data_IF_919916477795
#
_entry.id   IF_919916477795
#
_cell.length_a   1.000
_cell.length_b   1.000
_cell.length_c   1.000
_cell.angle_alpha   90.00
_cell.angle_beta   90.00
_cell.angle_gamma   90.00
#
_symmetry.space_group_name_H-M   'P 1'
#
loop_
_entity.id
_entity.type
_entity.pdbx_description
1 polymer ?
#
# COMPACT_ATOMS: atom_id res chain seq x y z
N UNK A 1 13.35 3.03 20.14
CA UNK A 1 12.16 3.30 20.25
C UNK A 1 12.36 5.45 20.10
N UNK A 2 11.95 5.67 19.33
CA UNK A 2 11.84 7.42 20.02
C UNK A 2 10.49 7.93 19.51
N UNK A 3 10.52 8.38 21.25
CA UNK A 3 9.44 8.61 22.29
C UNK A 3 8.80 7.71 21.91
N UNK A 4 8.71 6.63 22.44
CA UNK A 4 7.96 5.61 22.91
C UNK A 4 7.17 4.82 21.71
N UNK A 5 6.77 5.25 20.73
CA UNK A 5 6.05 4.95 19.35
C UNK A 5 7.44 3.73 18.64
N UNK A 6 5.77 3.15 17.65
CA UNK A 6 6.99 2.05 16.67
C UNK A 6 6.82 3.28 15.77
N UNK A 7 8.28 3.19 14.57
CA UNK A 7 8.10 4.10 13.50
C UNK A 7 8.75 3.18 12.15
N UNK A 8 7.82 3.17 10.84
CA UNK A 8 8.51 2.70 10.27
C UNK A 8 9.50 3.05 9.63
N UNK A 9 10.37 2.06 9.47
CA UNK A 9 11.91 1.70 8.62
C UNK A 9 12.03 2.64 7.53
N UNK A 10 11.21 1.86 6.31
CA UNK A 10 10.82 1.85 5.23
C UNK A 10 9.98 0.99 4.58
N UNK A 11 8.94 1.49 3.28
CA UNK A 11 8.47 0.59 2.84
C UNK A 11 7.98 0.11 1.62
N UNK A 12 7.96 -1.00 1.03
CA UNK A 12 7.90 -1.35 -0.15
C UNK A 12 6.84 -2.30 -0.87
N UNK A 13 6.68 -2.31 -1.99
CA UNK A 13 5.55 -2.90 -2.70
C UNK A 13 6.22 -3.24 -3.95
N UNK A 14 5.68 -4.14 -4.58
CA UNK A 14 6.21 -4.63 -5.83
C UNK A 14 4.52 -5.34 -6.44
N UNK A 15 4.34 -5.15 -7.81
CA UNK A 15 3.48 -5.68 -8.51
C UNK A 15 3.49 -6.86 -9.24
N UNK A 16 2.26 -8.05 -9.43
CA UNK A 16 2.95 -9.32 -9.96
C UNK A 16 2.49 -9.15 -11.23
N UNK A 17 3.62 -9.81 -12.13
CA UNK A 17 3.47 -10.10 -13.30
C UNK A 17 2.47 -11.40 -13.83
N UNK A 18 1.79 -10.87 -15.01
CA UNK A 18 1.09 -12.22 -15.77
C UNK A 18 0.67 -13.52 -15.16
N UNK A 19 2.27 -14.07 -15.10
CA UNK A 19 2.18 -15.50 -14.61
C UNK A 19 1.76 -15.64 -12.74
N UNK A 20 2.64 -14.64 -12.40
CA UNK A 20 2.30 -14.66 -10.59
C UNK A 20 0.64 -14.01 -10.33
N UNK A 21 -0.28 -13.29 -10.82
CA UNK A 21 -1.22 -12.71 -10.85
C UNK A 21 -2.37 -13.99 -11.25
N UNK A 22 -1.77 -15.17 -11.89
CA UNK A 22 -2.48 -16.28 -11.88
C UNK A 22 -2.49 -17.20 -10.44
N UNK A 23 -1.69 -17.21 -9.67
CA UNK A 23 -0.89 -17.73 -8.93
C UNK A 23 -3.01 -17.69 -8.04
N UNK A 24 -2.63 -19.07 -6.93
CA UNK A 24 -3.42 -19.06 -5.74
C UNK A 24 -3.49 -18.25 -4.80
N UNK A 25 -4.19 -17.64 -4.09
CA UNK A 25 -4.04 -16.50 -3.14
C UNK A 25 -3.01 -17.07 -2.06
N UNK A 26 -2.90 -18.43 -1.46
CA UNK A 26 -1.95 -18.59 -1.07
C UNK A 26 -0.36 -18.44 -1.43
N UNK A 27 -0.20 -18.48 -2.50
CA UNK A 27 1.31 -18.88 -3.11
C UNK A 27 1.39 -16.97 -3.80
N UNK A 28 0.57 -16.22 -4.04
CA UNK A 28 0.52 -14.83 -4.16
C UNK A 28 1.08 -14.51 -3.13
N UNK A 29 0.47 -14.49 -1.69
CA UNK A 29 0.86 -14.52 -0.33
C UNK A 29 2.50 -14.73 -0.04
N UNK A 30 2.92 -15.89 -0.19
CA UNK A 30 4.12 -16.14 -0.01
C UNK A 30 5.04 -15.37 -0.97
N UNK A 31 4.70 -15.67 -2.17
CA UNK A 31 5.98 -14.66 -3.32
C UNK A 31 6.12 -13.03 -2.88
N UNK A 32 4.97 -12.56 -2.33
CA UNK A 32 5.08 -11.14 -2.08
C UNK A 32 5.85 -11.29 -0.66
N UNK A 33 5.65 -12.03 0.68
CA UNK A 33 6.53 -12.18 1.84
C UNK A 33 8.14 -12.64 1.42
N UNK A 34 8.04 -13.44 0.64
CA UNK A 34 9.37 -13.78 0.09
C UNK A 34 10.52 -12.37 -0.57
N UNK A 35 9.71 -11.72 -1.40
CA UNK A 35 10.16 -10.94 -2.43
C UNK A 35 10.28 -9.42 -1.12
N UNK A 36 9.47 -9.13 -0.27
CA UNK A 36 9.85 -8.07 0.71
C UNK A 36 10.75 -8.53 1.71
N UNK A 37 10.68 -10.05 2.37
CA UNK A 37 12.01 -9.98 2.77
C UNK A 37 13.44 -9.95 2.31
N UNK A 38 13.46 -10.58 0.89
CA UNK A 38 14.72 -10.52 -0.18
C UNK A 38 15.25 -9.21 -0.22
N UNK A 39 14.09 -7.89 -0.52
CA UNK A 39 14.39 -6.74 -0.57
C UNK A 39 14.99 -5.94 0.38
N UNK A 40 14.39 -6.14 1.71
CA UNK A 40 14.85 -5.98 2.92
C UNK A 40 15.93 -6.51 3.67
N UNK A 41 16.38 -7.71 3.09
CA UNK A 41 17.49 -8.36 3.45
C UNK A 41 18.60 -7.53 4.21
N UNK A 42 19.49 -6.96 3.71
CA UNK A 42 20.37 -5.96 4.48
C UNK A 42 20.03 -5.29 5.57
N UNK A 43 18.76 -4.86 5.40
CA UNK A 43 18.12 -4.77 6.98
C UNK A 43 17.75 -5.20 8.11
N UNK A 44 17.09 -6.94 7.54
CA UNK A 44 16.56 -7.88 7.98
C UNK A 44 18.03 -8.90 8.78
N UNK A 45 19.25 -8.93 8.11
CA UNK A 45 20.24 -10.11 8.58
C UNK A 45 20.64 -9.39 9.78
N UNK A 46 20.77 -10.14 10.44
CA UNK A 46 21.51 -10.69 12.19
C UNK A 46 20.83 -10.39 13.25
N UNK A 47 19.28 -9.72 12.68
CA UNK A 47 18.26 -9.60 14.39
C UNK A 47 17.20 -10.34 13.69
N UNK A 48 16.02 -10.38 15.18
CA UNK A 48 15.55 -11.65 14.99
C UNK A 48 14.19 -10.47 14.67
N UNK A 49 13.58 -11.35 13.23
CA UNK A 49 12.63 -10.57 12.59
C UNK A 49 10.69 -11.17 13.02
N UNK A 50 10.04 -10.51 13.22
CA UNK A 50 8.71 -11.14 13.42
C UNK A 50 7.97 -10.35 12.12
N UNK A 51 7.18 -11.15 11.45
CA UNK A 51 6.57 -10.90 10.28
C UNK A 51 5.14 -10.70 10.54
N UNK A 52 4.17 -9.89 10.39
CA UNK A 52 2.95 -9.97 10.57
C UNK A 52 1.83 -9.64 9.29
N UNK A 53 1.15 -10.88 9.27
CA UNK A 53 -0.12 -11.25 7.91
C UNK A 53 -1.43 -11.26 8.36
N UNK A 54 -2.42 -10.62 7.79
CA UNK A 54 -3.78 -11.31 7.68
C UNK A 54 -4.05 -12.16 7.11
N UNK A 55 -2.99 -13.13 6.67
CA UNK A 55 -2.95 -14.43 6.01
C UNK A 55 -2.68 -15.59 6.70
N UNK A 56 -3.87 -16.28 7.62
CA UNK A 56 -3.56 -17.46 8.83
C UNK A 56 -3.18 -18.54 7.61
N UNK A 57 -3.19 -18.99 6.53
CA UNK A 57 -2.75 -20.35 6.46
C UNK A 57 -0.93 -20.00 5.96
N UNK A 58 -0.19 -18.88 5.62
CA UNK A 58 0.81 -18.73 6.18
C UNK A 58 1.88 -18.61 7.41
N UNK A 59 0.77 -18.37 8.50
CA UNK A 59 1.45 -18.74 9.55
C UNK A 59 1.61 -20.30 9.95
N UNK A 60 0.39 -21.15 9.16
CA UNK A 60 1.06 -22.60 9.12
C UNK A 60 1.60 -22.89 8.64
N UNK A 61 2.43 -22.62 7.39
CA UNK A 61 2.84 -23.21 6.64
C UNK A 61 4.27 -22.79 7.03
N UNK A 62 4.89 -21.38 7.96
CA UNK A 62 6.12 -21.45 8.03
C UNK A 62 6.55 -22.50 9.75
N UNK A 63 5.34 -22.84 10.23
CA UNK A 63 5.29 -24.17 11.31
C UNK A 63 5.75 -25.94 11.01
N UNK A 64 5.22 -25.62 9.57
CA UNK A 64 4.93 -26.89 9.40
C UNK A 64 6.47 -27.45 8.46
N UNK A 65 6.46 -29.22 8.81
CA UNK A 65 7.64 -29.64 7.66
C UNK A 65 6.96 -29.09 6.28
N UNK A 66 8.18 -28.96 5.55
CA UNK A 66 7.97 -28.65 4.18
C UNK A 66 7.45 -29.81 2.92
N UNK A 67 7.36 -31.11 3.20
CA UNK A 67 7.32 -32.13 2.40
C UNK A 67 6.37 -32.34 1.22
N UNK A 68 5.04 -31.36 1.74
CA UNK A 68 3.74 -31.31 1.33
C UNK A 68 3.86 -30.19 0.08
N UNK A 69 4.83 -29.50 0.44
CA UNK A 69 4.45 -28.20 -0.17
C UNK A 69 5.01 -28.37 -2.21
N UNK A 70 4.38 -27.38 -3.21
CA UNK A 70 4.82 -27.55 -4.10
C UNK A 70 6.52 -27.11 -4.18
N UNK A 71 7.38 -27.40 -5.56
CA UNK A 71 8.55 -26.89 -5.75
C UNK A 71 8.44 -25.40 -5.60
N UNK A 72 7.66 -24.94 -5.82
CA UNK A 72 7.88 -23.37 -5.64
C UNK A 72 7.33 -22.49 -4.74
N UNK A 73 6.70 -23.44 -3.27
CA UNK A 73 6.50 -22.92 -2.44
C UNK A 73 7.85 -23.15 -1.14
N UNK A 74 8.20 -24.60 -1.92
CA UNK A 74 9.45 -24.77 -1.02
C UNK A 74 10.66 -24.09 -0.83
N UNK A 75 10.66 -23.26 -2.17
CA UNK A 75 11.79 -22.66 -2.39
C UNK A 75 11.64 -20.98 -1.65
N UNK A 76 10.13 -20.58 -2.00
CA UNK A 76 9.77 -19.12 -1.37
C UNK A 76 9.88 -19.42 0.11
N UNK A 77 9.50 -20.42 1.05
CA UNK A 77 9.74 -21.00 2.40
C UNK A 77 11.17 -20.91 2.94
N UNK A 78 11.87 -21.65 2.20
CA UNK A 78 13.17 -21.69 2.52
C UNK A 78 14.29 -20.69 2.31
N UNK A 79 13.74 -19.38 1.27
CA UNK A 79 14.16 -17.63 1.48
C UNK A 79 13.43 -17.27 3.11
N UNK A 80 12.14 -17.20 2.94
CA UNK A 80 11.29 -16.86 4.50
C UNK A 80 12.08 -17.29 5.76
N UNK A 81 12.72 -18.73 5.99
CA UNK A 81 12.85 -19.48 7.02
C UNK A 81 14.36 -18.69 7.42
N UNK A 82 15.14 -18.39 6.37
CA UNK A 82 16.32 -18.17 6.33
C UNK A 82 16.43 -16.57 7.32
N UNK A 83 15.33 -15.73 7.37
CA UNK A 83 15.48 -14.52 7.69
C UNK A 83 14.88 -14.55 8.49
N UNK A 84 13.20 -15.04 8.46
CA UNK A 84 12.09 -14.74 9.28
C UNK A 84 12.36 -15.72 10.12
N UNK A 85 12.40 -15.21 11.81
CA UNK A 85 12.15 -16.51 12.96
C UNK A 85 10.30 -16.54 13.38
N UNK A 86 9.65 -15.40 13.46
CA UNK A 86 8.39 -15.67 13.29
C UNK A 86 7.06 -15.15 12.48
N UNK A 87 6.09 -15.60 12.42
CA UNK A 87 5.31 -14.89 11.73
C UNK A 87 4.40 -15.08 12.87
N UNK A 88 3.31 -13.69 13.12
CA UNK A 88 1.60 -13.45 13.64
C UNK A 88 0.63 -13.43 13.12
N UNK A 89 -0.07 -13.19 13.38
CA UNK A 89 -1.64 -13.17 12.70
C UNK A 89 -1.75 -11.69 12.62
N UNK A 90 -2.05 -10.86 12.35
CA UNK A 90 -3.03 -9.48 12.60
C UNK A 90 -4.02 -9.38 11.53
N UNK A 91 -5.18 -8.96 12.26
CA UNK A 91 -6.08 -8.69 11.78
C UNK A 91 -6.19 -8.06 10.16
N UNK A 92 -6.93 -7.83 9.37
CA UNK A 92 -6.80 -7.27 8.36
C UNK A 92 -7.10 -5.29 8.43
N UNK A 93 -8.15 -5.23 9.25
CA UNK A 93 -8.17 -3.76 10.33
C UNK A 93 -7.16 -3.50 10.50
N UNK A 94 -6.51 -4.40 11.49
CA UNK A 94 -5.12 -3.50 11.79
C UNK A 94 -3.85 -3.56 10.68
N UNK A 95 -4.12 -3.74 9.41
CA UNK A 95 -3.13 -3.98 8.31
C UNK A 95 -3.40 -2.95 7.22
N UNK A 96 -3.73 -2.00 8.09
CA UNK A 96 -4.42 -1.06 6.54
C UNK A 96 -3.17 -0.41 5.96
N UNK A 97 -1.83 -0.23 6.48
CA UNK A 97 -0.80 0.21 5.99
C UNK A 97 -0.11 -0.64 4.63
N UNK A 98 0.07 -1.82 4.81
CA UNK A 98 0.00 -3.23 3.66
C UNK A 98 -1.49 -3.07 3.25
N UNK A 99 -2.31 -2.86 3.36
CA UNK A 99 -3.55 -3.42 2.28
C UNK A 99 -3.70 -1.76 1.59
N UNK A 100 -3.11 -0.72 2.05
CA UNK A 100 -3.12 0.19 1.35
C UNK A 100 -2.12 0.82 -0.07
N UNK A 101 -1.31 -0.05 0.32
CA UNK A 101 0.58 -0.71 -1.06
C UNK A 101 -0.13 -1.52 -1.68
N UNK A 102 -0.30 -2.69 -1.01
CA UNK A 102 -1.15 -3.46 -2.16
C UNK A 102 -2.22 -3.28 -3.19
N UNK A 103 -3.15 -2.24 -2.91
CA UNK A 103 -4.35 -1.81 -3.68
C UNK A 103 -3.46 -0.86 -5.12
N UNK A 104 -2.53 -0.07 -4.39
CA UNK A 104 -2.25 1.20 -5.60
C UNK A 104 -1.26 0.65 -6.73
N UNK A 105 -1.25 -0.41 -6.52
CA UNK A 105 -0.31 -1.53 -7.63
C UNK A 105 -0.51 -1.69 -8.61
N UNK A 106 -2.27 -1.69 -9.02
CA UNK A 106 -3.35 -1.70 -10.01
C UNK A 106 -3.54 -0.90 -10.85
N UNK A 107 -2.60 0.07 -11.02
CA UNK A 107 -2.82 1.10 -12.45
C UNK A 107 -1.37 0.45 -13.51
N UNK A 108 -2.19 -0.80 -14.18
CA UNK A 108 -1.39 -1.55 -15.54
C UNK A 108 -0.61 -0.09 -16.28
N UNK A 109 0.54 -0.53 -16.22
CA UNK A 109 1.23 0.18 -17.18
C UNK A 109 2.12 -1.12 -18.05
N UNK A 110 1.62 -1.50 -19.25
CA UNK A 110 1.54 -1.91 -20.53
C UNK A 110 2.93 -2.33 -20.24
N UNK A 111 4.10 -3.10 -20.01
CA UNK A 111 5.97 -3.18 -20.33
C UNK A 111 6.02 -4.62 -21.14
N UNK A 112 6.24 -4.72 -21.96
CA UNK A 112 6.85 -6.20 -22.73
C UNK A 112 7.84 -6.49 -22.01
N UNK A 113 7.57 -8.39 -22.29
CA UNK A 113 8.14 -9.37 -21.51
C UNK A 113 9.75 -9.77 -22.22
N UNK A 114 10.34 -9.23 -21.15
CA UNK A 114 11.87 -9.59 -21.44
C UNK A 114 12.91 -10.02 -20.30
N UNK A 115 13.03 -10.79 -20.20
CA UNK A 115 13.57 -12.38 -18.78
C UNK A 115 14.77 -11.70 -18.54
N UNK A 116 14.62 -10.04 -18.28
CA UNK A 116 15.92 -9.70 -17.38
C UNK A 116 15.06 -8.70 -16.13
N UNK A 117 15.46 -8.77 -14.70
CA UNK A 117 15.05 -8.76 -13.42
C UNK A 117 14.98 -7.43 -13.39
N UNK A 118 14.49 -6.41 -14.20
CA UNK A 118 14.47 -5.33 -14.17
C UNK A 118 13.17 -4.79 -12.73
N UNK A 119 13.72 -4.37 -12.50
CA UNK A 119 13.26 -4.40 -10.84
C UNK A 119 12.43 -2.56 -10.64
N UNK A 120 10.95 -2.59 -10.88
CA UNK A 120 10.38 -1.75 -10.73
C UNK A 120 10.20 -1.76 -9.15
N UNK A 121 11.05 -1.51 -8.38
CA UNK A 121 10.78 -1.45 -6.98
C UNK A 121 9.96 0.23 -6.00
N UNK A 122 8.79 0.37 -6.80
CA UNK A 122 8.63 1.95 -5.98
C UNK A 122 9.37 1.97 -4.16
N UNK A 123 9.67 2.94 -4.59
CA UNK A 123 10.64 2.92 -3.18
C UNK A 123 9.82 4.32 -2.95
N UNK A 124 8.40 4.53 -2.11
CA UNK A 124 7.86 5.43 -1.54
C UNK A 124 8.80 6.26 -0.56
N UNK A 125 9.65 7.18 -1.02
CA UNK A 125 10.07 7.93 -0.13
C UNK A 125 8.62 8.49 0.56
N UNK A 126 9.73 8.25 2.05
CA UNK A 126 8.16 8.55 2.96
C UNK A 126 7.70 10.08 2.63
N UNK A 127 6.50 10.75 2.13
CA UNK A 127 5.84 11.43 1.54
C UNK A 127 6.11 12.03 3.56
N UNK A 128 6.57 13.08 3.60
CA UNK A 128 7.04 14.08 4.21
C UNK A 128 5.83 14.49 5.29
N UNK A 129 5.45 14.14 5.74
CA UNK A 129 3.72 14.14 6.94
C UNK A 129 2.32 14.24 5.56
N UNK A 130 1.38 13.88 5.87
CA UNK A 130 0.21 14.53 5.32
C UNK A 130 -0.15 15.80 4.98
N UNK A 131 0.13 16.44 3.69
CA UNK A 131 -0.19 17.38 3.05
C UNK A 131 -0.87 18.65 4.58
N UNK A 132 -0.47 19.82 4.96
CA UNK A 132 -1.27 20.84 5.87
C UNK A 132 -2.65 21.22 5.22
N UNK A 133 -3.34 21.44 5.62
CA UNK A 133 -4.95 22.49 5.08
C UNK A 133 -4.50 23.39 4.43
N UNK A 134 -3.64 24.06 5.00
CA UNK A 134 -3.01 25.32 3.95
C UNK A 134 -2.10 25.08 3.03
N UNK A 135 -1.12 23.85 2.83
CA UNK A 135 -1.17 23.68 1.71
C UNK A 135 -1.61 23.00 0.49
N UNK A 136 -2.85 22.40 0.62
CA UNK A 136 -3.83 21.98 0.33
C UNK A 136 -4.79 23.28 -0.40
N UNK A 137 -4.86 23.78 0.64
CA UNK A 137 -6.01 25.07 -0.27
C UNK A 137 -4.96 26.70 -1.18
N UNK A 138 -3.30 26.56 -0.74
CA UNK A 138 -2.79 27.28 -1.57
C UNK A 138 -2.46 26.51 -2.93
N UNK A 139 -2.32 25.30 -3.08
CA UNK A 139 -2.52 24.19 -4.43
C UNK A 139 -3.79 24.57 -5.31
N UNK A 140 -4.72 24.13 -4.38
CA UNK A 140 -6.08 24.57 -5.25
C UNK A 140 -6.18 26.11 -5.61
N UNK A 141 -6.21 27.08 -4.73
CA UNK A 141 -5.67 28.52 -5.36
C UNK A 141 -4.57 28.84 -6.86
N UNK A 142 -3.83 27.89 -7.12
CA UNK A 142 -2.56 27.96 -8.15
C UNK A 142 -3.17 26.84 -9.33
N UNK A 143 -4.01 26.03 -8.97
CA UNK A 143 -4.82 25.28 -9.97
C UNK A 143 -5.37 25.98 -10.99
N UNK A 144 -5.40 26.24 -11.91
CA UNK A 144 -5.97 27.19 -12.94
C UNK A 144 -7.32 26.46 -13.85
N UNK A 145 -7.04 24.78 -13.96
CA UNK A 145 -7.94 24.37 -14.36
C UNK A 145 -9.37 23.85 -12.80
N UNK A 146 -8.74 23.84 -11.62
CA UNK A 146 -9.42 23.64 -10.82
C UNK A 146 -10.63 24.97 -10.54
N UNK A 147 -9.94 26.17 -10.52
CA UNK A 147 -10.46 27.51 -10.52
C UNK A 147 -11.61 27.30 -11.51
N UNK A 148 -11.21 27.15 -12.64
CA UNK A 148 -12.16 27.11 -14.03
C UNK A 148 -13.05 26.40 -14.10
N UNK A 149 -12.76 25.10 -13.32
CA UNK A 149 -13.86 24.09 -13.72
C UNK A 149 -14.72 24.25 -12.63
N UNK A 150 -14.60 25.15 -10.99
CA UNK A 150 -15.49 25.37 -10.04
C UNK A 150 -16.21 26.47 -10.34
N UNK A 151 -15.61 27.80 -10.84
CA UNK A 151 -15.96 28.82 -11.49
C UNK A 151 -17.10 28.11 -12.73
N UNK A 152 -17.42 27.52 -13.63
CA UNK A 152 -17.95 26.77 -14.51
C UNK A 152 -19.25 25.77 -13.97
N UNK A 153 -19.16 25.40 -12.76
CA UNK A 153 -20.14 24.40 -12.03
C UNK A 153 -21.07 25.36 -11.15
N UNK A 154 -20.66 26.79 -10.57
CA UNK A 154 -21.52 27.71 -9.88
C UNK A 154 -22.28 28.17 -10.39
N UNK A 155 -22.03 28.65 -11.84
CA UNK A 155 -22.88 29.01 -12.64
C UNK A 155 -24.01 28.01 -13.51
N UNK A 156 -23.47 26.65 -13.81
CA UNK A 156 -24.51 25.86 -14.21
C UNK A 156 -25.63 25.58 -13.20
N UNK A 157 -25.61 26.31 -11.78
CA UNK A 157 -26.62 25.87 -10.83
C UNK A 157 -27.31 24.68 -10.98
N UNK A 158 -26.86 23.40 -11.24
CA UNK A 158 -27.45 22.06 -11.51
C UNK A 158 -26.48 20.65 -10.59
N UNK A 159 -26.85 20.02 -9.67
CA UNK A 159 -27.14 19.44 -8.88
C UNK A 159 -26.34 17.85 -9.75
N UNK A 160 -25.50 18.24 -10.08
CA UNK A 160 -24.35 16.59 -10.19
C UNK A 160 -23.81 15.99 -8.91
N UNK A 161 -23.62 14.66 -8.88
CA UNK A 161 -23.52 13.94 -7.63
C UNK A 161 -22.12 14.20 -7.30
N UNK A 162 -21.41 15.23 -8.23
CA UNK A 162 -20.47 16.33 -7.29
C UNK A 162 -20.97 17.11 -7.11
N UNK A 163 -20.99 17.48 -5.97
CA UNK A 163 -21.48 19.00 -4.88
C UNK A 163 -20.41 19.29 -4.72
N UNK A 164 -19.55 20.01 -4.91
CA UNK A 164 -18.14 21.04 -4.56
C UNK A 164 -18.58 22.08 -3.53
N UNK A 165 -18.21 21.63 -2.23
CA UNK A 165 -18.45 22.74 -1.20
C UNK A 165 -16.88 23.12 -0.52
N UNK A 166 -17.30 24.65 0.00
CA UNK A 166 -16.46 25.24 0.60
C UNK A 166 -16.46 25.00 2.03
N UNK A 167 -15.50 23.59 2.77
CA UNK A 167 -15.62 23.31 3.95
C UNK A 167 -14.68 23.70 4.74
N UNK A 168 -15.37 24.04 5.89
CA UNK A 168 -13.93 24.32 7.02
C UNK A 168 -13.45 23.54 7.91
N UNK A 169 -12.21 23.29 7.37
CA UNK A 169 -11.24 22.51 8.37
C UNK A 169 -10.28 23.07 9.39
N UNK A 170 -10.65 23.38 10.70
CA UNK A 170 -10.66 24.06 11.64
C UNK A 170 -10.65 25.55 11.39
N UNK A 171 -9.25 26.14 11.14
CA UNK A 171 -9.38 27.60 10.06
C UNK A 171 -9.18 27.71 9.14
N UNK A 172 -9.08 26.97 8.20
CA UNK A 172 -9.05 26.56 6.48
C UNK A 172 -10.07 26.46 6.18
N UNK A 173 -10.38 27.06 4.59
CA UNK A 173 -11.48 26.56 4.49
C UNK A 173 -11.25 26.12 3.18
N UNK A 174 -11.57 24.90 2.79
CA UNK A 174 -11.10 23.53 1.17
C UNK A 174 -11.87 23.72 0.59
N UNK A 175 -12.22 23.57 -0.54
CA UNK A 175 -13.26 22.78 -1.89
C UNK A 175 -12.99 21.23 -1.33
N UNK A 176 -14.12 20.46 -0.94
CA UNK A 176 -13.86 19.19 -0.86
C UNK A 176 -15.90 18.67 -1.51
N UNK A 177 -15.32 17.16 -2.36
CA UNK A 177 -17.05 16.72 -2.43
C UNK A 177 -17.85 16.26 -1.50
N UNK A 178 -19.40 16.89 -1.02
CA UNK A 178 -19.95 16.57 -0.24
C UNK A 178 -20.51 15.09 -0.52
N UNK A 179 -20.44 14.07 0.41
CA UNK A 179 -21.17 13.25 0.32
C UNK A 179 -22.53 13.54 0.57
N UNK A 180 -23.64 12.73 -0.15
CA UNK A 180 -25.09 12.60 0.15
C UNK A 180 -25.26 12.38 1.22
N UNK A 181 -24.50 12.01 2.28
CA UNK A 181 -24.80 11.83 3.71
C UNK A 181 -24.65 12.33 4.69
N UNK A 182 -24.14 14.02 4.63
CA UNK A 182 -24.29 14.78 5.56
C UNK A 182 -25.43 15.15 6.14
N UNK A 183 -25.36 14.99 8.13
CA UNK A 183 -26.31 14.91 8.88
C UNK A 183 -26.85 16.73 8.56
N UNK A 184 -27.57 16.74 8.39
CA UNK A 184 -28.36 18.38 8.25
C UNK A 184 -27.99 18.93 9.69
#
# INVERSE_FOLDING_TARGET
LQKGYWRPLAFWSKSFNSAQSSYSAFDRELVALSSAVQHFRYLLEGQPITVRTDHKPLIAALSKPTDNFSPLQRRHLAKVSQIVDRVLFQSGECNTIADAFSRVASEEVLVDDGDDEYEKSSVVAAVSSAPTTKEIRLAQELDVELQSWISSQVKKGTVSGYNPALVKFGDDEIWCQMSSNAPK
#
